data_IF_966273277986
#
_entry.id   IF_966273277986
#
_cell.length_a   1.000
_cell.length_b   1.000
_cell.length_c   1.000
_cell.angle_alpha   90.00
_cell.angle_beta   90.00
_cell.angle_gamma   90.00
#
_symmetry.space_group_name_H-M   'P 1'
#
loop_
_entity.id
_entity.type
_entity.pdbx_description
1 polymer ?
#
# COMPACT_ATOMS: atom_id res chain seq x y z
N UNK A 1 32.75 19.26 27.79
CA UNK A 1 32.20 20.19 26.84
C UNK A 1 30.06 19.69 27.18
N UNK A 2 29.37 20.63 27.39
CA UNK A 2 28.14 20.16 27.31
C UNK A 2 27.71 20.82 25.93
N UNK A 3 26.79 19.37 25.28
CA UNK A 3 26.80 19.54 23.63
C UNK A 3 25.52 20.92 24.18
N UNK A 4 25.74 22.41 23.30
CA UNK A 4 24.74 23.34 23.16
C UNK A 4 23.71 22.65 22.45
N UNK A 5 22.63 22.67 23.07
CA UNK A 5 21.16 21.99 22.08
C UNK A 5 20.91 23.68 21.60
N UNK A 6 20.47 23.66 19.92
CA UNK A 6 20.04 24.87 19.62
C UNK A 6 18.07 24.29 20.07
N UNK A 7 17.90 25.54 20.07
CA UNK A 7 16.77 25.62 20.58
C UNK A 7 15.56 24.67 18.93
N UNK A 8 14.66 23.88 19.20
CA UNK A 8 13.49 23.22 18.22
C UNK A 8 12.78 24.22 17.70
N UNK A 9 12.42 24.14 16.28
CA UNK A 9 12.08 25.10 15.73
C UNK A 9 11.60 24.96 14.05
N UNK A 10 10.39 25.08 13.59
CA UNK A 10 9.56 24.91 12.94
C UNK A 10 9.68 25.47 11.72
N UNK A 11 9.63 24.99 10.43
CA UNK A 11 9.81 26.01 9.33
C UNK A 11 8.90 25.52 7.72
N UNK A 12 7.84 26.13 7.48
CA UNK A 12 7.13 25.83 6.39
C UNK A 12 8.54 25.90 5.31
N UNK A 13 7.96 25.11 4.78
CA UNK A 13 9.00 24.57 2.93
C UNK A 13 8.30 25.28 1.94
N UNK A 14 9.02 25.93 0.90
CA UNK A 14 8.26 26.77 -0.05
C UNK A 14 7.60 25.68 -1.16
N UNK A 15 7.96 24.80 -1.11
CA UNK A 15 6.84 24.13 -1.68
C UNK A 15 5.13 23.61 -1.46
N UNK A 16 4.65 24.89 0.44
CA UNK A 16 3.82 25.05 0.81
C UNK A 16 2.96 23.72 1.27
N UNK A 17 3.72 22.60 0.86
CA UNK A 17 3.18 21.47 1.06
C UNK A 17 3.86 20.34 2.10
N UNK A 18 4.91 21.09 2.70
CA UNK A 18 6.05 20.48 3.61
C UNK A 18 5.78 21.18 5.06
N UNK A 19 6.47 20.55 6.26
CA UNK A 19 6.88 21.68 7.44
C UNK A 19 8.19 20.92 7.94
N UNK A 20 9.05 21.42 8.11
CA UNK A 20 10.61 21.02 8.28
C UNK A 20 10.14 20.91 9.92
N UNK A 21 10.79 20.55 10.54
CA UNK A 21 10.54 20.15 12.28
C UNK A 21 12.68 20.09 12.52
N UNK A 22 13.13 20.77 13.23
CA UNK A 22 14.43 20.66 13.69
C UNK A 22 14.07 20.26 14.94
N UNK A 23 15.04 19.66 15.96
CA UNK A 23 14.22 19.11 17.36
C UNK A 23 15.50 19.81 17.79
N UNK A 24 15.94 19.92 18.95
CA UNK A 24 16.96 20.14 20.24
C UNK A 24 18.02 19.22 20.01
N UNK A 25 18.18 17.34 19.39
CA UNK A 25 19.51 17.08 19.17
C UNK A 25 19.60 17.73 17.69
N UNK A 26 19.07 18.66 17.19
CA UNK A 26 19.79 18.98 15.76
C UNK A 26 19.05 18.07 14.42
N UNK A 27 18.09 17.30 14.68
CA UNK A 27 17.88 16.37 13.60
C UNK A 27 16.66 16.95 12.87
N UNK A 28 16.83 16.45 11.51
CA UNK A 28 15.19 16.94 10.66
C UNK A 28 14.36 15.98 10.17
N UNK A 29 13.63 16.67 10.32
CA UNK A 29 12.37 15.97 10.50
C UNK A 29 10.96 16.42 9.29
N UNK A 30 10.94 16.00 8.21
CA UNK A 30 10.08 16.89 7.26
C UNK A 30 8.70 16.15 7.26
N UNK A 31 7.66 16.71 7.82
CA UNK A 31 6.26 16.52 7.75
C UNK A 31 5.42 16.64 6.18
N UNK A 32 4.92 15.91 5.06
CA UNK A 32 4.22 16.73 4.30
C UNK A 32 2.36 16.48 5.07
N UNK A 33 2.00 18.00 4.56
CA UNK A 33 1.17 18.55 4.59
C UNK A 33 -0.07 17.67 3.71
N UNK A 34 -1.34 17.41 4.37
CA UNK A 34 -2.25 17.17 3.63
C UNK A 34 -3.56 17.04 4.10
N UNK A 35 -3.88 18.28 3.21
CA UNK A 35 -5.26 19.00 3.24
C UNK A 35 -6.37 18.27 3.42
N UNK A 36 -7.74 18.31 4.06
CA UNK A 36 -9.00 17.86 4.80
C UNK A 36 -9.66 18.09 5.05
N UNK A 37 -11.26 18.44 3.69
CA UNK A 37 -12.33 18.90 4.03
C UNK A 37 -13.19 18.59 5.53
N UNK A 38 -12.57 17.41 6.10
CA UNK A 38 -13.16 16.71 6.89
C UNK A 38 -12.80 16.70 8.22
N UNK A 39 -11.40 17.09 7.83
CA UNK A 39 -10.35 17.14 9.70
C UNK A 39 -11.37 18.63 10.38
N UNK A 40 -11.16 18.66 11.72
CA UNK A 40 -11.51 19.57 12.74
C UNK A 40 -10.64 20.35 13.02
N UNK A 41 -9.21 19.43 13.55
CA UNK A 41 -8.64 19.47 14.13
C UNK A 41 -6.93 19.45 13.35
N UNK A 42 -5.28 20.05 13.56
CA UNK A 42 -4.67 19.64 13.12
C UNK A 42 -4.72 18.21 13.77
N UNK A 43 -3.48 17.65 12.79
CA UNK A 43 -3.38 16.11 13.32
C UNK A 43 -1.85 15.40 13.15
N UNK A 44 -0.92 15.11 13.65
CA UNK A 44 0.38 14.76 13.03
C UNK A 44 0.29 13.22 13.57
N UNK A 45 0.63 12.74 12.37
CA UNK A 45 0.70 11.03 12.45
C UNK A 45 2.65 10.66 12.24
N UNK A 46 2.96 9.42 12.78
CA UNK A 46 4.00 8.89 12.40
C UNK A 46 3.40 8.08 11.74
N UNK A 47 3.79 7.54 10.09
CA UNK A 47 3.54 6.25 9.90
C UNK A 47 4.96 5.85 9.19
N UNK A 48 4.97 4.55 9.15
CA UNK A 48 6.43 3.89 9.11
C UNK A 48 6.61 3.67 7.22
N UNK A 49 5.52 3.75 6.79
CA UNK A 49 5.27 3.88 5.48
C UNK A 49 5.74 5.16 4.59
N UNK A 50 5.13 5.89 5.25
CA UNK A 50 5.06 7.42 4.57
C UNK A 50 5.82 8.55 5.49
N UNK A 51 6.60 8.25 6.70
CA UNK A 51 7.40 9.19 7.81
C UNK A 51 6.32 9.93 8.24
N UNK A 52 6.58 11.39 8.71
CA UNK A 52 5.57 11.87 9.22
C UNK A 52 4.47 12.87 8.05
N UNK A 53 3.29 13.06 8.75
CA UNK A 53 2.10 13.26 7.92
C UNK A 53 1.35 14.25 9.32
N UNK A 54 1.35 15.47 8.13
CA UNK A 54 0.68 15.89 8.85
C UNK A 54 -0.84 16.89 8.41
N UNK A 55 -2.35 16.56 9.01
CA UNK A 55 -3.36 16.63 8.42
C UNK A 55 -4.04 17.77 8.55
N UNK A 56 -4.36 18.91 8.04
CA UNK A 56 -4.54 20.28 7.98
C UNK A 56 -6.15 20.56 7.55
N UNK A 57 -6.81 21.05 8.49
CA UNK A 57 -8.12 21.47 8.13
C UNK A 57 -8.43 22.27 6.69
N UNK A 58 -9.32 22.23 5.74
CA UNK A 58 -9.22 22.63 4.38
C UNK A 58 -8.96 24.08 4.32
N UNK A 59 -9.81 25.16 6.03
CA UNK A 59 -9.79 26.11 5.72
C UNK A 59 -9.22 27.01 7.06
N UNK A 60 -8.10 26.14 7.45
CA UNK A 60 -6.93 26.61 8.14
C UNK A 60 -6.12 28.04 7.86
N UNK A 61 -5.97 29.32 8.14
CA UNK A 61 -4.83 30.13 7.50
C UNK A 61 -3.51 29.54 7.78
N UNK A 62 -2.73 29.66 6.79
CA UNK A 62 -1.63 29.46 6.56
C UNK A 62 -0.43 30.12 7.50
N UNK A 63 -1.22 31.34 8.24
CA UNK A 63 -0.62 32.35 9.24
C UNK A 63 -0.49 31.87 9.97
N UNK A 64 -1.67 30.76 10.99
CA UNK A 64 -1.79 30.37 12.33
C UNK A 64 -1.45 28.87 12.73
N UNK A 65 -0.62 28.35 10.89
CA UNK A 65 -0.04 26.53 11.02
C UNK A 65 0.85 27.08 11.75
N UNK A 66 2.24 27.49 11.70
CA UNK A 66 3.97 27.96 12.66
C UNK A 66 3.23 27.90 13.96
N UNK A 67 2.52 28.34 14.69
CA UNK A 67 2.25 28.42 16.35
C UNK A 67 1.37 27.24 17.13
N UNK A 68 0.48 26.65 15.98
CA UNK A 68 -0.20 25.49 16.49
C UNK A 68 0.87 24.12 16.15
N UNK A 69 2.09 24.39 15.10
CA UNK A 69 3.20 23.26 15.19
C UNK A 69 4.06 23.40 16.14
N UNK A 70 4.53 24.38 16.71
CA UNK A 70 5.43 23.93 18.03
C UNK A 70 4.85 23.32 18.74
N UNK A 71 3.12 23.09 18.92
CA UNK A 71 2.60 22.44 19.86
C UNK A 71 2.88 20.55 19.88
N UNK A 72 3.58 20.44 18.74
CA UNK A 72 4.05 18.80 18.53
C UNK A 72 5.42 18.54 18.85
N UNK A 73 6.19 19.61 18.94
CA UNK A 73 7.71 19.66 19.15
C UNK A 73 8.09 18.41 20.43
N UNK A 74 7.46 18.30 21.81
CA UNK A 74 7.73 17.62 22.97
C UNK A 74 6.85 15.91 22.20
N UNK A 75 5.65 16.18 21.24
CA UNK A 75 5.79 14.73 21.22
C UNK A 75 6.65 13.62 20.22
N UNK A 76 7.10 14.52 19.18
CA UNK A 76 7.94 14.41 17.85
C UNK A 76 9.11 13.90 19.03
N UNK A 77 9.76 14.74 19.87
CA UNK A 77 10.81 14.44 20.26
C UNK A 77 11.09 13.03 21.28
N UNK A 78 9.59 12.93 22.09
CA UNK A 78 9.30 11.40 22.61
C UNK A 78 9.42 10.14 21.68
N UNK A 79 8.84 10.62 20.65
CA UNK A 79 8.44 9.10 19.70
C UNK A 79 9.39 9.22 18.21
N UNK A 80 9.81 10.07 17.54
CA UNK A 80 10.99 9.98 16.98
C UNK A 80 11.89 9.47 16.90
N UNK A 81 12.62 9.31 18.37
CA UNK A 81 13.95 8.74 18.31
C UNK A 81 13.38 6.72 18.19
N UNK A 82 11.86 6.52 18.30
CA UNK A 82 11.64 5.09 18.79
C UNK A 82 11.13 4.40 16.64
N UNK A 83 11.28 5.82 15.95
CA UNK A 83 10.89 4.96 14.76
C UNK A 83 12.32 4.97 13.85
N UNK A 84 12.61 4.04 13.43
CA UNK A 84 13.74 3.28 12.51
C UNK A 84 13.66 3.96 11.24
N UNK A 85 14.72 4.65 10.77
CA UNK A 85 15.29 5.28 9.43
C UNK A 85 13.92 4.04 8.42
N UNK A 86 13.76 4.45 7.23
CA UNK A 86 12.98 3.96 6.20
C UNK A 86 13.57 2.59 5.62
N UNK A 87 13.54 1.46 6.18
CA UNK A 87 13.87 -0.18 5.69
C UNK A 87 14.54 -0.11 4.25
N UNK A 88 16.37 0.12 3.77
CA UNK A 88 15.76 0.17 2.37
C UNK A 88 15.21 -0.32 1.38
N UNK A 89 15.08 -0.20 -0.28
CA UNK A 89 14.44 -0.57 -0.68
C UNK A 89 15.66 -1.88 -1.50
N UNK A 90 15.33 -3.22 -1.25
CA UNK A 90 16.03 -4.54 -1.11
C UNK A 90 15.11 -5.29 -1.87
N UNK A 91 15.36 -5.45 -3.14
CA UNK A 91 14.79 -6.62 -3.84
C UNK A 91 14.83 -7.99 -3.10
N UNK A 92 13.82 -8.69 -2.63
CA UNK A 92 14.68 -10.37 -2.51
C UNK A 92 14.81 -11.09 -3.65
N UNK A 93 16.10 -11.44 -3.56
CA UNK A 93 17.01 -12.74 -4.05
C UNK A 93 15.90 -14.04 -4.55
N UNK A 94 14.58 -14.38 -4.08
CA UNK A 94 13.78 -15.43 -4.21
C UNK A 94 12.41 -15.04 -4.06
N UNK A 95 11.94 -15.06 -4.91
CA UNK A 95 10.06 -14.91 -4.28
C UNK A 95 9.10 -16.74 -4.69
N UNK A 96 9.01 -17.03 -3.19
CA UNK A 96 7.84 -17.82 -3.22
C UNK A 96 6.85 -17.32 -3.32
N UNK A 97 5.60 -17.99 -4.40
CA UNK A 97 3.77 -17.72 -4.46
C UNK A 97 3.85 -19.13 -4.13
N UNK A 98 2.97 -19.23 -2.90
CA UNK A 98 2.43 -20.50 -2.37
C UNK A 98 1.83 -21.37 -3.07
N UNK A 99 0.56 -20.48 -3.94
CA UNK A 99 0.01 -21.42 -4.99
C UNK A 99 0.42 -21.85 -6.57
N UNK A 100 1.84 -21.09 -6.72
CA UNK A 100 2.54 -21.30 -8.00
C UNK A 100 3.40 -22.78 -7.33
N UNK A 101 3.47 -22.92 -6.24
CA UNK A 101 4.22 -23.79 -5.79
C UNK A 101 5.85 -24.37 -6.02
N UNK A 102 6.36 -23.43 -6.73
CA UNK A 102 7.82 -23.23 -7.40
C UNK A 102 8.32 -21.70 -6.58
N UNK A 103 9.37 -21.96 -6.07
CA UNK A 103 10.16 -20.69 -5.96
C UNK A 103 11.02 -19.77 -7.54
N UNK A 104 10.95 -19.05 -7.61
CA UNK A 104 11.70 -18.26 -8.53
C UNK A 104 13.23 -17.09 -7.78
N UNK A 105 14.10 -17.43 -8.42
CA UNK A 105 15.07 -16.58 -8.39
C UNK A 105 14.98 -15.08 -9.12
N UNK A 106 14.78 -14.11 -8.66
CA UNK A 106 14.56 -12.56 -8.85
C UNK A 106 16.09 -12.41 -8.98
N UNK A 107 16.15 -11.76 -10.46
CA UNK A 107 17.27 -11.51 -11.10
C UNK A 107 17.10 -10.36 -11.85
N UNK A 108 17.88 -9.14 -11.74
CA UNK A 108 18.24 -7.59 -12.87
C UNK A 108 18.79 -7.91 -14.07
N UNK A 109 18.36 -7.88 -14.87
CA UNK A 109 18.34 -8.26 -16.65
C UNK A 109 18.52 -7.38 -17.33
N UNK A 110 19.54 -7.77 -18.61
CA UNK A 110 19.89 -6.65 -19.10
C UNK A 110 18.84 -5.88 -19.89
N UNK A 111 19.06 -5.19 -21.00
CA UNK A 111 18.37 -4.09 -21.76
C UNK A 111 16.57 -5.07 -22.30
N UNK A 112 16.00 -3.71 -22.73
CA UNK A 112 14.74 -4.42 -22.95
C UNK A 112 14.48 -5.12 -24.11
N UNK A 113 15.68 -4.96 -25.18
CA UNK A 113 15.17 -5.38 -26.53
C UNK A 113 15.94 -7.10 -26.25
N UNK A 114 16.43 -7.53 -25.54
CA UNK A 114 17.01 -8.62 -24.91
C UNK A 114 15.94 -9.68 -24.82
N UNK A 115 15.17 -8.26 -23.67
CA UNK A 115 14.30 -9.49 -22.69
C UNK A 115 13.18 -10.00 -24.16
N UNK A 116 12.86 -8.86 -24.51
CA UNK A 116 12.04 -9.26 -26.46
C UNK A 116 12.06 -10.00 -26.95
N UNK A 117 13.00 -10.18 -27.28
CA UNK A 117 13.88 -11.47 -27.74
C UNK A 117 13.35 -13.28 -26.87
N UNK A 118 14.07 -13.21 -25.89
CA UNK A 118 13.57 -14.11 -24.87
C UNK A 118 12.57 -14.21 -24.80
N UNK A 119 11.76 -13.30 -25.16
CA UNK A 119 9.79 -13.44 -24.29
C UNK A 119 9.41 -14.50 -25.49
N UNK A 120 9.86 -15.04 -26.64
CA UNK A 120 9.28 -15.59 -27.99
C UNK A 120 9.07 -16.96 -27.42
N UNK A 121 9.97 -17.29 -26.24
CA UNK A 121 10.41 -19.22 -25.82
C UNK A 121 9.80 -18.96 -24.54
N UNK A 122 9.67 -18.34 -24.40
CA UNK A 122 8.34 -18.29 -22.90
C UNK A 122 7.04 -19.13 -22.50
N UNK A 123 7.03 -20.15 -21.35
CA UNK A 123 5.92 -20.47 -20.99
C UNK A 123 4.87 -19.83 -20.73
N UNK A 124 5.18 -18.92 -20.17
CA UNK A 124 4.47 -17.48 -19.34
C UNK A 124 4.19 -16.48 -20.63
N UNK A 125 3.36 -16.00 -20.80
CA UNK A 125 3.44 -14.11 -21.60
C UNK A 125 4.03 -13.48 -20.54
N UNK A 126 4.99 -12.67 -21.27
CA UNK A 126 5.78 -11.85 -20.26
C UNK A 126 4.83 -10.71 -20.20
N UNK A 127 5.14 -9.58 -18.70
CA UNK A 127 4.17 -8.51 -18.38
C UNK A 127 5.28 -7.90 -18.78
N UNK A 128 4.80 -6.35 -19.46
CA UNK A 128 5.52 -5.30 -20.36
C UNK A 128 4.75 -4.11 -19.23
N UNK A 129 5.26 -3.09 -18.80
CA UNK A 129 5.21 -2.03 -17.29
C UNK A 129 5.18 -0.61 -18.10
N UNK A 130 4.69 -0.12 -18.09
CA UNK A 130 5.43 1.32 -18.04
C UNK A 130 5.48 2.65 -16.91
N UNK A 131 6.68 2.59 -17.00
CA UNK A 131 7.01 3.78 -15.89
C UNK A 131 7.56 5.04 -16.18
N UNK A 132 6.32 5.96 -16.59
CA UNK A 132 7.17 7.28 -17.58
C UNK A 132 6.95 7.22 -18.48
N UNK A 133 7.87 7.53 -19.11
CA UNK A 133 8.50 7.90 -20.62
C UNK A 133 9.33 5.97 -20.66
N UNK A 134 9.54 5.31 -19.34
CA UNK A 134 9.97 3.63 -19.35
C UNK A 134 9.06 3.09 -19.76
N UNK A 135 9.95 1.73 -20.92
CA UNK A 135 9.27 0.12 -20.23
C UNK A 135 10.16 -0.61 -19.63
N UNK A 136 9.25 -1.34 -19.12
CA UNK A 136 10.34 -2.39 -18.53
C UNK A 136 9.37 -3.40 -18.33
N UNK A 137 9.92 -4.82 -19.05
CA UNK A 137 9.45 -6.52 -18.73
C UNK A 137 10.12 -7.42 -18.14
N UNK A 138 8.55 -8.07 -17.48
CA UNK A 138 9.41 -9.29 -16.53
C UNK A 138 9.12 -10.57 -17.51
N UNK A 139 9.48 -11.20 -17.12
CA UNK A 139 9.40 -12.69 -17.81
C UNK A 139 9.77 -13.71 -16.98
N UNK A 140 9.45 -15.39 -17.00
CA UNK A 140 9.62 -16.29 -16.58
C UNK A 140 10.47 -17.19 -17.09
N UNK A 141 12.04 -17.49 -16.67
CA UNK A 141 12.19 -18.78 -17.69
C UNK A 141 13.56 -19.15 -17.12
N UNK A 142 13.27 -20.63 -17.20
CA UNK A 142 14.44 -21.49 -16.17
C UNK A 142 14.10 -21.36 -15.01
N UNK A 143 13.60 -21.12 -14.19
CA UNK A 143 12.93 -20.80 -12.67
C UNK A 143 13.49 -19.54 -12.25
N UNK A 144 13.62 -18.28 -13.35
CA UNK A 144 14.18 -17.20 -12.85
C UNK A 144 13.04 -16.55 -13.17
N UNK A 145 13.02 -15.23 -12.59
CA UNK A 145 12.25 -14.20 -12.55
C UNK A 145 12.97 -12.68 -13.16
N UNK A 146 12.99 -12.47 -14.50
CA UNK A 146 14.27 -11.78 -15.30
C UNK A 146 13.16 -10.74 -15.57
N UNK A 147 13.96 -9.20 -14.45
CA UNK A 147 13.52 -7.43 -14.53
C UNK A 147 13.72 -6.98 -15.49
N UNK A 148 13.68 -6.77 -16.54
CA UNK A 148 14.63 -5.85 -17.72
C UNK A 148 14.46 -4.69 -17.67
N UNK A 149 15.13 -4.00 -18.21
CA UNK A 149 15.31 -1.98 -18.45
C UNK A 149 14.92 -2.04 -17.16
N UNK A 150 15.26 -2.40 -15.75
CA UNK A 150 15.06 -1.94 -14.42
C UNK A 150 15.95 -2.26 -13.67
N UNK A 151 17.23 -1.00 -14.23
CA UNK A 151 18.12 -0.75 -13.32
C UNK A 151 18.22 0.01 -12.39
N UNK A 152 16.67 1.14 -12.03
CA UNK A 152 16.91 1.12 -11.03
C UNK A 152 16.21 0.42 -9.66
N UNK A 153 16.01 0.31 -7.78
CA UNK A 153 15.75 -0.31 -7.30
C UNK A 153 14.13 -0.10 -7.59
N UNK A 154 13.74 1.64 -7.81
CA UNK A 154 12.19 1.88 -8.07
C UNK A 154 11.17 0.97 -8.94
N UNK A 155 12.35 0.95 -9.77
CA UNK A 155 11.81 0.11 -11.52
C UNK A 155 11.52 -1.08 -11.22
N UNK A 156 12.88 -1.56 -10.31
CA UNK A 156 12.45 -3.28 -10.46
C UNK A 156 11.39 -3.37 -9.35
N UNK A 157 11.36 -2.40 -8.21
CA UNK A 157 10.37 -2.76 -7.25
C UNK A 157 8.83 -2.56 -7.76
N UNK A 158 9.01 -1.61 -8.49
CA UNK A 158 7.43 -1.69 -9.59
C UNK A 158 6.79 -2.41 -10.57
N UNK A 159 7.78 -3.28 -11.21
CA UNK A 159 8.05 -4.21 -12.27
C UNK A 159 7.46 -5.44 -11.42
N UNK A 160 8.08 -5.70 -10.28
CA UNK A 160 8.29 -6.95 -9.17
C UNK A 160 6.41 -6.84 -8.53
N UNK A 161 6.17 -5.32 -8.39
CA UNK A 161 4.76 -5.53 -7.66
C UNK A 161 3.94 -5.70 -8.49
N UNK A 162 4.12 -5.54 -9.83
CA UNK A 162 3.26 -5.32 -11.21
C UNK A 162 2.71 -6.51 -11.43
N UNK A 163 4.09 -7.48 -11.40
CA UNK A 163 4.20 -9.24 -11.70
C UNK A 163 3.25 -10.14 -10.71
N UNK A 164 3.77 -9.83 -9.67
CA UNK A 164 2.82 -10.21 -8.07
C UNK A 164 1.37 -9.99 -8.42
N UNK A 165 0.91 -8.67 -8.70
CA UNK A 165 -0.78 -8.24 -8.67
C UNK A 165 -1.10 -9.19 -10.42
N UNK A 166 0.07 -9.23 -11.10
CA UNK A 166 -0.76 -10.47 -12.46
C UNK A 166 -0.79 -11.50 -12.23
N UNK A 167 0.01 -12.30 -11.26
CA UNK A 167 0.09 -13.48 -10.92
C UNK A 167 -1.19 -13.74 -9.75
N UNK A 168 -1.03 -12.41 -9.20
CA UNK A 168 -2.82 -12.62 -7.91
C UNK A 168 -4.04 -12.61 -8.46
N UNK A 169 -4.52 -12.10 -9.98
CA UNK A 169 -5.32 -12.03 -10.58
C UNK A 169 -5.77 -13.17 -11.36
N UNK A 170 -4.51 -14.02 -11.53
CA UNK A 170 -4.51 -15.27 -12.25
C UNK A 170 -4.66 -16.50 -10.66
N UNK A 171 -4.38 -16.44 -10.01
CA UNK A 171 -3.92 -17.60 -8.98
C UNK A 171 -5.43 -17.86 -7.57
N UNK A 172 -5.31 -16.27 -6.99
CA UNK A 172 -6.72 -15.99 -6.22
C UNK A 172 -8.13 -16.30 -6.40
N UNK A 173 -8.39 -15.59 -7.34
CA UNK A 173 -10.06 -15.98 -7.70
C UNK A 173 -9.92 -17.72 -8.16
N UNK A 174 -9.52 -18.17 -8.66
CA UNK A 174 -9.45 -19.93 -8.42
C UNK A 174 -9.56 -20.43 -7.25
N UNK A 175 -8.84 -19.94 -6.31
CA UNK A 175 -8.58 -20.46 -4.85
C UNK A 175 -9.74 -20.27 -4.09
N UNK A 176 -9.97 -18.98 -4.41
CA UNK A 176 -11.41 -18.38 -3.27
C UNK A 176 -12.22 -19.27 -4.05
N UNK A 177 -12.87 -19.34 -5.30
CA UNK A 177 -13.97 -19.74 -6.04
C UNK A 177 -14.21 -21.52 -5.46
N UNK A 178 -12.77 -21.95 -5.25
CA UNK A 178 -12.36 -23.58 -5.13
C UNK A 178 -13.07 -23.91 -2.76
N UNK A 179 -12.50 -22.95 -2.81
CA UNK A 179 -13.37 -22.84 -1.13
C UNK A 179 -14.28 -22.92 -0.92
N UNK A 180 -15.17 -21.74 -1.69
CA UNK A 180 -16.60 -21.61 -1.67
C UNK A 180 -17.60 -22.66 -2.00
N UNK A 181 -17.05 -23.80 -3.22
CA UNK A 181 -17.59 -24.40 -3.46
C UNK A 181 -17.68 -25.87 -2.79
N UNK A 182 -16.99 -25.56 -1.40
CA UNK A 182 -16.54 -26.78 -0.43
C UNK A 182 -18.10 -26.38 0.35
N UNK A 183 -18.70 -25.60 0.83
CA UNK A 183 -19.20 -24.89 1.28
C UNK A 183 -20.40 -24.60 0.84
N UNK A 184 -20.52 -24.67 -0.55
CA UNK A 184 -22.05 -24.35 -1.49
C UNK A 184 -22.49 -23.12 -1.39
N UNK A 185 -20.85 -22.17 -1.05
CA UNK A 185 -21.46 -20.99 -1.18
C UNK A 185 -20.99 -20.16 -2.38
N UNK A 186 -22.23 -19.33 -2.96
CA UNK A 186 -22.17 -18.44 -4.29
C UNK A 186 -21.16 -16.90 -4.31
N UNK A 187 -20.90 -16.92 -5.24
CA UNK A 187 -19.24 -15.54 -5.43
C UNK A 187 -19.35 -15.15 -6.57
N UNK A 188 -19.96 -14.44 -6.87
CA UNK A 188 -20.39 -13.69 -8.03
C UNK A 188 -19.54 -13.15 -8.75
N UNK A 189 -18.93 -12.25 -8.07
CA UNK A 189 -17.57 -11.92 -8.54
C UNK A 189 -16.22 -11.74 -7.32
N UNK A 190 -14.67 -12.38 -8.16
CA UNK A 190 -13.59 -11.99 -6.90
C UNK A 190 -13.01 -11.20 -7.77
N UNK A 191 -12.51 -9.99 -7.15
CA UNK A 191 -11.94 -8.62 -7.81
C UNK A 191 -10.28 -8.61 -7.13
N UNK A 192 -8.96 -8.21 -7.42
CA UNK A 192 -7.93 -7.68 -7.19
C UNK A 192 -7.69 -6.85 -6.98
N UNK A 193 -7.52 -6.24 -5.71
CA UNK A 193 -7.13 -4.73 -5.52
C UNK A 193 -6.26 -4.30 -5.06
N UNK A 194 -5.61 -3.40 -4.81
CA UNK A 194 -4.44 -3.00 -3.89
C UNK A 194 -4.75 -1.66 -2.90
N UNK A 195 -5.30 -2.99 -1.87
CA UNK A 195 -5.97 -1.76 -0.15
C UNK A 195 -4.63 -1.80 0.07
N UNK A 196 -4.79 -0.30 0.65
CA UNK A 196 -3.65 -0.13 1.64
C UNK A 196 -3.99 -0.38 3.23
N UNK A 197 -4.98 -0.54 3.50
CA UNK A 197 -4.91 -1.27 5.22
C UNK A 197 -5.86 -2.60 5.50
N UNK A 198 -6.32 -3.07 4.19
CA UNK A 198 -7.19 -3.85 4.73
C UNK A 198 -6.43 -5.78 3.80
N UNK A 199 -6.38 -6.71 3.82
CA UNK A 199 -6.15 -7.93 2.86
C UNK A 199 -7.58 -8.12 2.01
N UNK A 200 -8.50 -8.15 2.41
CA UNK A 200 -9.64 -8.07 1.79
C UNK A 200 -11.06 -7.32 1.94
N UNK A 201 -12.42 -7.47 1.25
CA UNK A 201 -13.44 -6.63 1.55
C UNK A 201 -14.46 -8.03 1.13
N UNK A 202 -15.68 -8.17 1.77
CA UNK A 202 -16.79 -8.69 1.11
C UNK A 202 -18.21 -7.45 0.70
N UNK A 203 -18.88 -8.18 -0.08
CA UNK A 203 -20.22 -7.48 0.45
C UNK A 203 -21.18 -8.19 -0.47
N UNK A 204 -22.11 -8.73 0.28
CA UNK A 204 -23.37 -9.44 0.19
C UNK A 204 -24.59 -9.44 -1.14
N UNK A 205 -23.78 -8.38 -1.70
CA UNK A 205 -25.03 -7.66 -2.86
C UNK A 205 -24.43 -8.21 -3.83
N UNK A 206 -26.13 -8.69 -4.96
CA UNK A 206 -25.72 -8.56 -6.43
C UNK A 206 -24.94 -10.26 -6.71
N UNK A 207 -25.12 -11.03 -5.93
CA UNK A 207 -24.76 -12.56 -5.58
C UNK A 207 -23.61 -12.71 -5.13
N UNK A 208 -22.98 -11.93 -4.16
CA UNK A 208 -21.58 -11.90 -3.54
C UNK A 208 -20.64 -11.55 -4.22
N UNK A 209 -19.66 -10.36 -3.67
CA UNK A 209 -18.29 -9.93 -4.20
C UNK A 209 -17.41 -9.93 -3.15
N UNK A 210 -16.45 -10.63 -3.29
CA UNK A 210 -15.06 -10.64 -3.13
C UNK A 210 -13.84 -9.68 -3.58
N UNK A 211 -13.35 -8.69 -3.00
CA UNK A 211 -12.06 -8.12 -2.99
C UNK A 211 -11.10 -8.51 -2.64
N UNK A 212 -9.97 -9.35 -3.17
CA UNK A 212 -8.61 -9.58 -2.32
C UNK A 212 -7.36 -8.52 -2.50
N UNK A 213 -6.77 -8.03 -1.69
CA UNK A 213 -5.42 -7.53 -1.94
C UNK A 213 -4.76 -8.59 -2.55
N UNK A 214 -3.61 -7.96 -3.94
CA UNK A 214 -3.06 -8.59 -4.57
C UNK A 214 -1.51 -9.23 -3.63
N UNK A 215 -1.23 -8.29 -2.57
CA UNK A 215 -0.07 -8.83 -2.00
C UNK A 215 -0.73 -10.47 -1.28
N UNK A 216 -2.26 -10.68 -1.23
CA UNK A 216 -2.48 -12.36 -0.31
C UNK A 216 -1.88 -13.31 -1.22
N UNK A 217 -1.06 -13.14 -2.24
CA UNK A 217 -0.15 -14.00 -3.42
C UNK A 217 0.86 -13.99 -2.66
N UNK A 218 1.43 -13.39 -1.77
CA UNK A 218 2.51 -13.74 -0.73
C UNK A 218 2.39 -14.37 0.03
N UNK A 219 0.97 -15.01 0.63
CA UNK A 219 0.71 -15.22 1.97
C UNK A 219 1.15 -17.13 1.98
N UNK A 220 1.85 -17.68 2.87
CA UNK A 220 1.80 -19.25 2.92
C UNK A 220 0.04 -19.54 2.66
N UNK A 221 -0.02 -20.49 2.07
CA UNK A 221 -1.48 -21.46 2.17
C UNK A 221 -2.11 -21.70 3.10
N UNK A 222 -2.25 -21.66 3.95
CA UNK A 222 -3.08 -21.72 5.46
C UNK A 222 -3.54 -20.43 5.75
N UNK A 223 -2.67 -19.47 5.61
CA UNK A 223 -3.06 -17.92 5.74
C UNK A 223 -3.34 -17.52 4.84
N UNK A 224 -3.44 -17.72 3.73
CA UNK A 224 -4.63 -17.31 2.57
C UNK A 224 -6.03 -18.19 2.27
N UNK A 225 -5.85 -19.44 2.41
CA UNK A 225 -6.72 -20.06 2.81
C UNK A 225 -7.69 -19.76 4.19
N UNK A 226 -7.25 -19.04 5.15
CA UNK A 226 -7.69 -18.37 6.12
C UNK A 226 -8.51 -17.18 5.72
N UNK A 227 -7.49 -16.16 5.03
CA UNK A 227 -8.19 -15.12 4.56
C UNK A 227 -9.27 -14.81 4.03
N UNK A 228 -9.15 -16.57 2.79
CA UNK A 228 -10.45 -16.30 1.79
C UNK A 228 -11.79 -17.12 2.36
N UNK A 229 -11.61 -17.54 3.66
CA UNK A 229 -12.92 -18.42 4.90
C UNK A 229 -12.90 -16.73 5.15
N UNK A 230 -12.24 -15.84 5.91
CA UNK A 230 -12.69 -14.64 6.26
C UNK A 230 -13.84 -14.06 5.48
N UNK A 231 -13.00 -13.67 4.56
CA UNK A 231 -14.11 -13.19 3.13
C UNK A 231 -15.64 -13.62 3.13
N UNK A 232 -15.15 -15.19 2.70
CA UNK A 232 -16.58 -16.23 2.52
C UNK A 232 -17.72 -15.71 3.59
N UNK A 233 -17.09 -16.00 4.99
CA UNK A 233 -18.36 -15.76 5.77
C UNK A 233 -18.74 -14.68 6.21
N UNK A 234 -18.42 -13.48 5.58
CA UNK A 234 -19.38 -12.34 5.14
C UNK A 234 -20.38 -12.51 4.29
N UNK A 235 -20.64 -13.79 3.70
CA UNK A 235 -21.61 -13.18 2.64
C UNK A 235 -22.94 -13.57 3.59
N UNK A 236 -22.72 -14.55 4.72
CA UNK A 236 -23.78 -14.26 5.38
C UNK A 236 -23.33 -13.95 6.69
N UNK A 237 -22.64 -13.32 7.21
CA UNK A 237 -22.65 -12.70 8.56
C UNK A 237 -21.81 -11.33 8.09
N UNK A 238 -22.46 -9.85 7.85
CA UNK A 238 -21.40 -9.31 7.80
C UNK A 238 -20.51 -8.49 8.47
N UNK A 239 -20.80 -8.65 9.75
CA UNK A 239 -20.51 -8.22 11.57
C UNK A 239 -19.59 -9.25 11.66
N UNK A 240 -19.10 -9.09 13.12
CA UNK A 240 -17.83 -9.92 13.50
C UNK A 240 -18.81 -10.39 14.73
N UNK A 241 -19.77 -10.48 14.58
CA UNK A 241 -20.83 -11.01 16.02
C UNK A 241 -20.58 -12.71 16.08
N UNK A 242 -21.32 -13.52 17.10
CA UNK A 242 -20.83 -14.54 17.62
C UNK A 242 -21.26 -15.72 16.92
N UNK A 243 -22.01 -15.56 16.03
CA UNK A 243 -22.42 -15.93 14.58
C UNK A 243 -21.41 -16.12 13.52
N UNK A 244 -20.77 -15.01 13.29
CA UNK A 244 -20.00 -14.86 12.20
C UNK A 244 -18.63 -15.79 12.69
N UNK A 245 -18.07 -15.90 14.13
CA UNK A 245 -16.72 -16.64 14.94
C UNK A 245 -17.43 -17.61 14.61
N UNK A 246 -18.71 -18.35 14.93
CA UNK A 246 -19.01 -19.89 14.76
C UNK A 246 -19.04 -20.29 13.41
N UNK A 247 -19.32 -19.95 12.99
CA UNK A 247 -19.19 -19.88 11.00
C UNK A 247 -17.16 -20.02 10.69
N UNK A 248 -16.84 -18.86 11.12
CA UNK A 248 -15.51 -19.60 10.95
C UNK A 248 -14.48 -19.82 11.51
N UNK A 249 -15.04 -20.63 12.72
CA UNK A 249 -14.36 -21.52 13.71
C UNK A 249 -14.28 -22.70 13.19
N UNK A 250 -15.68 -23.50 12.01
CA UNK A 250 -16.12 -24.53 11.76
C UNK A 250 -15.20 -24.65 10.20
N UNK A 251 -14.93 -23.70 9.12
CA UNK A 251 -13.67 -23.72 8.36
C UNK A 251 -12.18 -23.48 8.55
N UNK A 252 -11.85 -22.41 10.00
CA UNK A 252 -10.95 -22.58 10.22
C UNK A 252 -10.89 -22.47 11.45
N UNK A 253 -10.51 -23.68 12.17
CA UNK A 253 -10.68 -23.93 13.64
C UNK A 253 -9.15 -23.01 14.49
N UNK A 254 -8.40 -22.80 13.77
CA UNK A 254 -7.31 -22.07 14.60
C UNK A 254 -7.68 -20.58 13.70
N UNK A 255 -8.80 -19.94 13.89
CA UNK A 255 -8.79 -18.55 13.55
C UNK A 255 -8.49 -17.12 13.93
N UNK A 256 -8.46 -17.52 15.41
CA UNK A 256 -7.64 -16.25 16.49
C UNK A 256 -6.22 -16.66 16.05
N UNK A 257 -5.63 -17.61 16.05
CA UNK A 257 -3.98 -17.71 15.91
C UNK A 257 -3.91 -17.13 14.19
N UNK A 258 -4.43 -17.21 13.28
CA UNK A 258 -4.65 -16.90 11.88
C UNK A 258 -5.04 -15.41 11.87
N UNK A 259 -5.41 -15.33 12.11
CA UNK A 259 -5.90 -13.29 12.50
C UNK A 259 -4.86 -12.94 13.34
N UNK A 260 -3.63 -13.40 13.85
CA UNK A 260 -2.62 -12.43 14.55
C UNK A 260 -1.47 -12.85 13.57
N UNK A 261 -1.68 -13.78 12.95
CA UNK A 261 -0.39 -14.05 11.78
C UNK A 261 -0.90 -13.18 10.41
N UNK A 262 -1.78 -13.01 10.12
CA UNK A 262 -2.13 -11.91 9.42
C UNK A 262 -1.83 -10.82 9.21
N UNK A 263 -2.17 -10.38 10.51
CA UNK A 263 -1.62 -8.81 11.57
C UNK A 263 -0.10 -8.90 11.36
N UNK A 264 0.55 -9.76 12.00
CA UNK A 264 1.98 -9.78 11.77
C UNK A 264 2.56 -9.81 10.38
N UNK A 265 1.93 -10.81 9.53
CA UNK A 265 2.41 -10.76 8.28
C UNK A 265 2.46 -9.00 7.33
N UNK A 266 1.17 -8.84 7.58
CA UNK A 266 0.92 -6.92 7.10
C UNK A 266 2.18 -5.98 7.57
N UNK A 267 2.41 -6.22 8.85
CA UNK A 267 3.75 -5.01 9.28
C UNK A 267 4.98 -5.79 9.22
N UNK A 268 4.93 -7.05 8.42
CA UNK A 268 6.31 -7.17 8.29
C UNK A 268 6.68 -7.57 6.44
N UNK A 269 5.62 -7.41 6.15
CA UNK A 269 5.68 -6.88 4.60
C UNK A 269 7.44 -6.72 3.99
N UNK A 270 8.01 -7.29 3.10
CA UNK A 270 9.16 -6.26 2.69
C UNK A 270 8.88 -4.66 1.86
N UNK A 271 9.68 -4.04 2.28
CA UNK A 271 9.53 -2.40 1.88
C UNK A 271 9.16 -2.56 0.13
N UNK A 272 9.52 -3.48 -0.89
CA UNK A 272 8.85 -3.32 -2.30
C UNK A 272 7.72 -3.71 -2.32
N UNK A 273 6.86 -4.67 -1.26
CA UNK A 273 5.66 -5.33 -1.33
C UNK A 273 4.37 -4.31 -0.16
N UNK A 274 4.88 -2.67 0.05
CA UNK A 274 4.15 -2.10 1.19
C UNK A 274 2.86 -1.37 0.41
N UNK A 275 2.20 -0.52 0.71
CA UNK A 275 1.55 -0.01 0.01
C UNK A 275 2.27 1.24 0.03
N UNK A 276 2.32 1.58 -1.74
CA UNK A 276 2.72 3.35 -1.93
C UNK A 276 2.26 4.44 -1.18
N UNK A 277 2.88 5.18 -1.13
CA UNK A 277 2.22 6.34 -0.13
C UNK A 277 1.39 6.91 -1.51
N UNK A 278 0.11 7.77 -1.64
CA UNK A 278 -0.41 8.57 -2.91
C UNK A 278 0.63 8.51 -3.97
N UNK A 279 0.96 8.70 -4.83
CA UNK A 279 1.59 10.14 -5.58
C UNK A 279 0.85 11.08 -5.65
N UNK A 280 1.15 12.58 -5.10
CA UNK A 280 0.54 13.80 -5.30
C UNK A 280 -0.19 13.94 -7.00
N UNK A 281 -1.05 13.65 -7.11
CA UNK A 281 -1.89 14.20 -8.26
C UNK A 281 -1.83 15.68 -8.41
N UNK A 282 -0.89 16.46 -9.22
CA UNK A 282 -0.80 17.73 -9.42
C UNK A 282 -2.11 17.91 -9.72
N UNK A 283 -2.40 18.92 -8.66
CA UNK A 283 -4.02 19.54 -8.63
C UNK A 283 -4.34 19.97 -9.98
N UNK A 284 -5.53 18.81 -10.42
CA UNK A 284 -6.55 19.67 -11.82
C UNK A 284 -6.93 21.03 -10.70
N UNK A 285 -6.35 22.07 -11.12
CA UNK A 285 -6.52 23.59 -11.55
C UNK A 285 -8.41 23.61 -11.65
N UNK A 286 -9.26 23.43 -11.03
CA UNK A 286 -10.26 23.57 -10.91
C UNK A 286 -10.56 25.03 -11.12
N UNK A 287 -10.22 25.62 -12.43
CA UNK A 287 -10.68 26.73 -13.10
C UNK A 287 -11.75 27.20 -13.38
N UNK A 288 -12.60 27.41 -12.06
CA UNK A 288 -13.59 28.38 -12.09
C UNK A 288 -13.78 29.56 -11.97
N UNK A 289 -13.19 30.06 -13.14
CA UNK A 289 -13.60 31.72 -13.34
C UNK A 289 -15.16 32.16 -12.94
N UNK A 290 -14.88 32.85 -11.81
CA UNK A 290 -16.57 33.55 -11.18
C UNK A 290 -16.48 34.60 -12.21
N UNK A 291 -17.30 34.98 -12.89
CA UNK A 291 -18.11 35.65 -14.10
C UNK A 291 -18.44 36.73 -13.03
N UNK A 292 -17.78 37.88 -12.73
CA UNK A 292 -18.24 38.84 -12.00
C UNK A 292 -19.50 39.63 -12.83
N UNK A 293 -21.06 39.62 -12.44
CA UNK A 293 -21.82 40.01 -13.09
C UNK A 293 -22.07 41.39 -12.36
N UNK A 294 -21.70 42.60 -12.79
CA UNK A 294 -21.67 44.19 -12.46
C UNK A 294 -23.56 44.38 -13.16
N UNK A 295 -24.31 44.07 -11.91
CA UNK A 295 -25.81 44.85 -12.09
C UNK A 295 -25.47 46.75 -11.51
N UNK A 296 -26.10 47.39 -12.36
CA UNK A 296 -25.81 48.56 -12.04
C UNK A 296 -27.16 48.94 -12.12
N UNK A 297 -27.68 50.22 -10.94
CA UNK A 297 -28.79 50.48 -10.78
C UNK A 297 -29.79 51.22 -11.84
N UNK A 298 -31.12 51.39 -11.90
CA UNK A 298 -31.99 51.89 -11.84
C UNK A 298 -33.42 51.36 -11.08
#
# INVERSE_FOLDING_TARGET
>A
MQPIFAPSSVQLLDDARSVLFILADGSRHTARLVPSARARRLRLRLSPDRGLLLTVPAGMPATALPALLFSFLPWLERHLPACPAPAPLVLPQSLLLPLRGTALRVISAGPLAEGRRQAASCTEPPLLVRSGSKRLLALVRDGELRLYAAAAPEDAALLLRQWCRHQAERLLPPRLQQLARQEALTVARVSIRDQRRRWGSCSARDGGSVNLNWRAVLLPLPLLDHLCWHELCHLHHMDHSPAYRQALAKVSPDWKRQERRLTAFWRDLPVWARPCPPVPVPGKATGRTALQAQDSPV
#
